data_IF_167006692985
#
_entry.id   IF_167006692985
#
_cell.length_a   1.000
_cell.length_b   1.000
_cell.length_c   1.000
_cell.angle_alpha   90.00
_cell.angle_beta   90.00
_cell.angle_gamma   90.00
#
_symmetry.space_group_name_H-M   'P 1'
#
loop_
_entity.id
_entity.type
_entity.pdbx_description
1 polymer ?
#
# COMPACT_ATOMS: atom_id res chain seq x y z
N UNK A 1 15.96 54.83 20.98
CA UNK A 1 14.91 55.05 20.27
C UNK A 1 14.22 53.64 20.17
N UNK A 2 12.99 53.14 20.34
CA UNK A 2 12.29 52.07 20.45
C UNK A 2 11.54 52.56 18.74
N UNK A 3 11.99 50.92 18.26
CA UNK A 3 10.97 50.45 16.86
C UNK A 3 10.06 50.07 17.34
N UNK A 4 9.01 50.27 18.25
CA UNK A 4 8.07 49.38 18.69
C UNK A 4 7.14 49.40 16.51
N UNK A 5 6.78 48.29 16.59
CA UNK A 5 6.55 48.17 14.90
C UNK A 5 5.95 46.75 14.91
N UNK A 6 4.72 46.56 15.23
CA UNK A 6 3.87 45.21 15.00
C UNK A 6 4.18 44.57 14.35
N UNK A 7 4.57 43.44 14.82
CA UNK A 7 4.41 42.07 13.78
C UNK A 7 3.15 41.56 14.00
N UNK A 8 2.67 41.33 12.86
CA UNK A 8 0.93 40.44 13.17
C UNK A 8 1.35 39.51 13.22
N UNK A 9 0.41 38.84 14.40
CA UNK A 9 0.18 37.01 14.60
C UNK A 9 0.73 36.46 13.11
N UNK A 10 1.31 36.39 12.60
CA UNK A 10 1.65 35.29 11.27
C UNK A 10 1.63 34.22 11.70
N UNK A 11 0.30 33.37 11.42
CA UNK A 11 0.00 32.54 11.47
C UNK A 11 0.56 31.99 10.21
N UNK A 12 1.83 32.06 9.73
CA UNK A 12 2.49 31.00 8.89
C UNK A 12 2.27 29.62 9.55
N UNK A 13 1.13 28.73 8.61
CA UNK A 13 1.24 27.07 8.78
C UNK A 13 3.19 27.14 8.16
N UNK A 14 3.81 27.08 9.18
CA UNK A 14 4.79 26.06 8.71
C UNK A 14 4.98 25.18 8.42
N UNK A 15 5.18 25.26 7.08
CA UNK A 15 5.57 23.88 6.66
C UNK A 15 6.54 23.13 6.84
N UNK A 16 6.72 21.75 7.98
CA UNK A 16 8.45 21.16 8.35
C UNK A 16 8.58 20.39 7.44
N UNK A 17 9.47 20.00 6.99
CA UNK A 17 10.16 19.11 6.34
C UNK A 17 9.50 17.17 6.55
N UNK A 18 9.05 17.63 7.59
CA UNK A 18 8.08 15.97 8.03
C UNK A 18 6.63 15.95 7.53
N UNK A 19 6.25 17.43 7.15
CA UNK A 19 5.11 17.74 6.95
C UNK A 19 4.94 16.94 5.30
N UNK A 20 6.20 17.46 4.88
CA UNK A 20 6.27 17.52 3.10
C UNK A 20 6.58 15.99 2.77
N UNK A 21 7.75 15.39 3.59
CA UNK A 21 7.60 13.72 3.31
C UNK A 21 6.26 13.06 3.55
N UNK A 22 5.44 13.54 4.66
CA UNK A 22 4.49 12.37 5.09
C UNK A 22 3.30 12.83 4.05
N UNK A 23 3.28 14.24 3.60
CA UNK A 23 2.64 14.50 2.33
C UNK A 23 3.18 13.42 0.88
N UNK A 24 4.02 13.74 0.70
CA UNK A 24 4.61 12.74 -0.10
C UNK A 24 4.22 11.51 -0.29
N UNK A 25 4.78 10.60 1.03
CA UNK A 25 4.16 9.54 1.75
C UNK A 25 2.59 9.08 1.06
N UNK A 26 1.98 9.42 1.56
CA UNK A 26 0.08 9.91 1.46
C UNK A 26 0.00 9.88 -0.15
N UNK A 27 1.02 11.00 -1.00
CA UNK A 27 0.35 11.27 -2.84
C UNK A 27 0.87 9.82 -3.40
N UNK A 28 2.32 9.43 -2.74
CA UNK A 28 2.76 8.07 -3.42
C UNK A 28 2.77 6.62 -3.10
N UNK A 29 1.81 6.79 -1.71
CA UNK A 29 1.30 5.26 -1.31
C UNK A 29 0.80 4.43 -2.41
N UNK A 30 1.78 2.80 -2.56
CA UNK A 30 1.30 1.56 -3.48
C UNK A 30 0.02 1.24 -2.71
N UNK A 31 -1.54 1.28 -2.70
CA UNK A 31 -2.60 0.96 -1.79
C UNK A 31 -2.51 -0.40 -1.86
N UNK A 32 -2.49 -0.83 -3.17
CA UNK A 32 -2.82 -2.09 -3.35
C UNK A 32 -1.85 -3.16 -3.08
N UNK A 33 -0.36 -2.34 -2.65
CA UNK A 33 0.53 -3.43 -1.89
C UNK A 33 -0.04 -3.61 -0.84
N UNK A 34 -0.40 -2.49 -0.17
CA UNK A 34 -0.36 -2.49 1.84
C UNK A 34 -2.03 -3.51 1.78
N UNK A 35 -2.99 -3.22 1.13
CA UNK A 35 -3.89 -4.45 0.82
C UNK A 35 -3.37 -5.85 1.07
N UNK A 36 -2.77 -5.73 0.11
CA UNK A 36 -2.06 -7.53 0.03
C UNK A 36 -1.37 -7.81 1.37
N UNK A 37 -0.93 -6.89 1.64
CA UNK A 37 0.21 -7.07 3.38
C UNK A 37 -0.66 -7.49 4.20
N UNK A 38 -2.04 -6.40 4.40
CA UNK A 38 -3.38 -6.57 6.11
C UNK A 38 -3.84 -7.74 5.60
N UNK A 39 -4.11 -8.44 4.40
CA UNK A 39 -5.34 -9.27 4.12
C UNK A 39 -5.21 -10.53 5.11
N UNK A 40 -6.05 -11.14 4.94
CA UNK A 40 -6.19 -12.44 5.93
C UNK A 40 -5.47 -13.32 5.56
N UNK A 41 -5.39 -14.74 6.18
CA UNK A 41 -3.91 -15.89 5.95
C UNK A 41 -4.67 -16.50 4.75
N UNK A 42 -6.23 -16.74 4.67
CA UNK A 42 -6.83 -17.10 3.81
C UNK A 42 -6.46 -16.35 1.98
N UNK A 43 -6.90 -15.30 1.99
CA UNK A 43 -6.89 -14.39 1.24
C UNK A 43 -5.01 -14.53 0.34
N UNK A 44 -4.31 -14.68 1.15
CA UNK A 44 -2.97 -14.34 0.82
C UNK A 44 -2.10 -15.84 0.67
N UNK A 45 -2.66 -16.95 0.92
CA UNK A 45 -3.07 -18.11 0.61
C UNK A 45 -3.31 -18.44 -1.15
N UNK A 46 -4.52 -17.43 -1.42
CA UNK A 46 -5.26 -17.46 -2.61
C UNK A 46 -4.38 -16.78 -3.79
N UNK A 47 -4.26 -15.28 -3.53
CA UNK A 47 -3.13 -14.73 -3.96
C UNK A 47 -2.04 -15.61 -4.41
N UNK A 48 -1.44 -16.26 -3.53
CA UNK A 48 0.10 -17.29 -3.87
C UNK A 48 -0.02 -18.07 -4.61
N UNK A 49 -1.36 -18.83 -4.81
CA UNK A 49 -1.67 -19.72 -5.87
C UNK A 49 -2.07 -19.32 -7.25
N UNK A 50 -2.59 -18.33 -7.25
CA UNK A 50 -3.23 -17.19 -8.58
C UNK A 50 -1.26 -16.94 -9.02
N UNK A 51 -0.74 -16.26 -8.07
CA UNK A 51 0.74 -16.47 -8.55
C UNK A 51 1.34 -17.24 -9.40
N UNK A 52 1.03 -18.68 -8.40
CA UNK A 52 1.71 -19.95 -8.86
C UNK A 52 1.20 -20.55 -10.17
N UNK A 53 -0.07 -20.18 -10.01
CA UNK A 53 -0.88 -20.53 -11.68
C UNK A 53 -0.29 -20.14 -12.74
N UNK A 54 -0.45 -18.53 -12.67
CA UNK A 54 0.34 -17.96 -13.73
C UNK A 54 1.60 -18.26 -14.03
N UNK A 55 2.28 -18.46 -13.35
CA UNK A 55 4.06 -18.99 -13.45
C UNK A 55 4.02 -19.70 -13.90
N UNK A 56 3.23 -21.10 -13.69
CA UNK A 56 2.97 -22.43 -14.41
C UNK A 56 2.70 -22.75 -15.78
N UNK A 57 1.13 -21.74 -15.99
CA UNK A 57 0.66 -22.20 -17.50
C UNK A 57 0.84 -20.67 -18.09
N UNK A 58 1.50 -19.78 -17.70
CA UNK A 58 1.73 -18.50 -18.65
C UNK A 58 0.15 -17.39 -19.04
N UNK A 59 -1.19 -18.03 -18.15
CA UNK A 59 -1.99 -17.70 -18.20
C UNK A 59 -3.11 -16.46 -17.29
N UNK A 60 -2.74 -15.29 -18.19
CA UNK A 60 -3.27 -14.23 -17.08
C UNK A 60 -4.61 -14.18 -16.54
N UNK A 61 -5.47 -15.12 -16.66
CA UNK A 61 -6.53 -15.50 -16.36
C UNK A 61 -7.01 -16.92 -16.10
N UNK A 62 -7.20 -17.48 -15.31
CA UNK A 62 -7.58 -18.83 -14.63
C UNK A 62 -8.81 -19.17 -13.94
N UNK A 63 -9.43 -19.94 -13.86
CA UNK A 63 -10.79 -20.63 -12.85
C UNK A 63 -10.08 -21.21 -11.91
N UNK A 64 -11.15 -20.87 -10.73
CA UNK A 64 -10.64 -21.25 -9.06
C UNK A 64 -10.73 -22.43 -9.11
N UNK A 65 -11.27 -23.86 -9.86
CA UNK A 65 -10.48 -25.38 -9.82
C UNK A 65 -9.15 -25.09 -9.94
N UNK A 66 -8.82 -24.42 -11.02
CA UNK A 66 -7.41 -24.20 -11.19
C UNK A 66 -6.63 -23.90 -10.09
N UNK A 67 -7.07 -23.10 -9.56
CA UNK A 67 -6.01 -21.93 -8.44
C UNK A 67 -6.81 -23.41 -6.81
N UNK A 68 -7.92 -24.00 -7.07
CA UNK A 68 -8.06 -24.23 -5.80
C UNK A 68 -6.88 -25.69 -6.13
N UNK A 69 -6.40 -26.29 -6.43
CA UNK A 69 -5.45 -27.60 -6.60
C UNK A 69 -4.22 -26.85 -6.47
N UNK A 70 -3.74 -25.64 -6.41
CA UNK A 70 -2.73 -24.90 -6.30
C UNK A 70 -2.68 -24.26 -5.04
N UNK A 71 -3.72 -24.30 -4.40
CA UNK A 71 -4.04 -23.73 -2.64
C UNK A 71 -3.42 -24.74 -1.99
N UNK A 72 -3.46 -26.46 -2.09
CA UNK A 72 -3.47 -27.47 -1.27
C UNK A 72 -2.66 -27.20 -0.76
N UNK A 73 -1.61 -27.43 -1.18
CA UNK A 73 0.11 -27.43 -1.04
C UNK A 73 -0.18 -26.20 0.34
N UNK A 74 -0.30 -25.24 -0.11
CA UNK A 74 -0.07 -24.26 0.61
C UNK A 74 -0.81 -23.85 2.14
N UNK A 75 -1.79 -24.71 2.21
CA UNK A 75 -3.15 -24.95 3.24
C UNK A 75 -2.77 -25.71 4.31
N UNK A 76 -1.87 -26.95 3.74
CA UNK A 76 -0.63 -27.55 4.45
C UNK A 76 0.14 -27.73 5.67
#
# INVERSE_FOLDING_TARGET
>A
MSEDGNMPPAGKSLVGMAEVEAAIQEMFQAPHIQVMKTSSRLSKIFLTAMVYELYKTGMGETTFEKVNFSCFPLIA
#
